data_IF_323411218809
#
_entry.id   IF_323411218809
#
_cell.length_a   1.000
_cell.length_b   1.000
_cell.length_c   1.000
_cell.angle_alpha   90.00
_cell.angle_beta   90.00
_cell.angle_gamma   90.00
#
_symmetry.space_group_name_H-M   'P 1'
#
loop_
_entity.id
_entity.type
_entity.pdbx_description
1 polymer ?
#
# COMPACT_ATOMS: atom_id res chain seq x y z
N UNK A 1 -19.62 1.65 10.36
CA UNK A 1 -18.34 1.09 12.17
C UNK A 1 -17.96 0.44 11.74
N UNK A 2 -17.31 -0.13 11.04
CA UNK A 2 -16.35 -1.52 10.93
C UNK A 2 -15.52 -1.80 11.70
N UNK A 3 -15.93 -2.45 13.03
CA UNK A 3 -15.12 -3.68 14.20
C UNK A 3 -13.83 -3.07 14.37
N UNK A 4 -13.32 -1.92 14.84
CA UNK A 4 -11.97 -2.06 15.75
C UNK A 4 -11.09 -2.84 16.08
N UNK A 5 -11.33 -4.40 15.82
CA UNK A 5 -10.66 -5.63 16.45
C UNK A 5 -9.68 -6.40 15.67
N UNK A 6 -9.19 -5.91 14.34
CA UNK A 6 -8.42 -6.25 13.20
C UNK A 6 -7.89 -4.92 12.83
N UNK A 7 -8.14 -4.10 13.60
CA UNK A 7 -6.87 -2.90 13.08
C UNK A 7 -5.30 -3.17 13.60
N UNK A 8 -5.43 -3.59 14.57
CA UNK A 8 -4.15 -3.81 15.30
C UNK A 8 -3.12 -4.98 14.62
N UNK A 9 -3.97 -5.63 13.63
CA UNK A 9 -3.34 -6.76 13.14
C UNK A 9 -2.48 -6.37 11.23
N UNK A 10 -2.90 -4.69 11.18
CA UNK A 10 -2.60 -4.79 9.49
C UNK A 10 -1.64 -4.33 9.90
N UNK A 11 -0.40 -4.18 8.58
CA UNK A 11 1.06 -4.59 8.48
C UNK A 11 1.30 -2.64 8.27
N UNK A 12 0.52 -2.14 7.34
CA UNK A 12 0.47 -0.72 7.04
C UNK A 12 -0.42 -0.18 8.16
N UNK A 13 0.40 0.18 9.19
CA UNK A 13 0.00 0.96 10.58
C UNK A 13 1.43 2.28 11.01
N UNK A 14 1.05 3.51 11.79
CA UNK A 14 1.75 4.23 12.03
C UNK A 14 2.95 3.79 12.57
N UNK A 15 2.66 2.66 13.69
CA UNK A 15 4.07 2.48 13.86
C UNK A 15 5.16 1.44 13.31
N UNK A 16 4.56 0.88 12.38
CA UNK A 16 5.58 -0.04 11.71
C UNK A 16 5.77 0.87 10.22
N UNK A 17 5.43 1.32 10.23
CA UNK A 17 5.73 2.23 9.23
C UNK A 17 7.17 3.17 9.83
N UNK A 18 6.84 3.73 10.93
CA UNK A 18 8.24 4.71 10.91
C UNK A 18 9.21 3.73 11.08
N UNK A 19 9.30 2.64 11.12
CA UNK A 19 10.48 1.68 11.17
C UNK A 19 10.55 1.39 9.91
N UNK A 20 9.50 1.17 9.19
CA UNK A 20 10.35 0.57 7.97
C UNK A 20 10.66 1.81 7.19
N UNK A 21 10.19 3.10 7.32
CA UNK A 21 11.14 4.59 7.21
C UNK A 21 12.06 4.77 7.34
N UNK A 22 12.25 4.32 8.42
CA UNK A 22 14.03 4.65 9.18
C UNK A 22 15.16 3.52 8.24
N UNK A 23 14.37 2.30 7.99
CA UNK A 23 15.09 1.07 7.52
C UNK A 23 15.63 1.53 5.93
N UNK A 24 14.69 2.27 5.32
CA UNK A 24 14.67 2.65 3.68
C UNK A 24 15.83 3.21 3.98
N UNK A 25 16.59 3.67 2.27
CA UNK A 25 17.79 4.39 1.89
C UNK A 25 17.14 5.49 1.38
N UNK A 26 17.67 6.35 1.51
CA UNK A 26 17.03 7.69 0.63
C UNK A 26 17.24 7.49 -1.16
N UNK A 27 15.79 7.84 -1.66
CA UNK A 27 15.57 7.38 -2.96
C UNK A 27 15.14 5.65 -2.77
N UNK A 28 14.73 4.71 -1.75
CA UNK A 28 14.53 3.40 -1.82
C UNK A 28 12.90 3.63 -1.61
N UNK A 29 12.25 2.79 -2.29
CA UNK A 29 10.69 2.58 -2.26
C UNK A 29 10.11 1.49 -1.47
N UNK A 30 9.10 1.77 -1.17
CA UNK A 30 8.03 0.99 -0.31
C UNK A 30 7.01 0.52 -1.22
N UNK A 31 6.81 -0.52 -1.53
CA UNK A 31 6.21 -1.15 -2.48
C UNK A 31 5.28 -1.84 -1.62
N UNK A 32 3.64 -1.79 -1.87
CA UNK A 32 2.63 -2.69 -1.46
C UNK A 32 1.04 -2.53 -2.17
N UNK A 33 0.57 -3.68 -2.30
CA UNK A 33 -0.68 -4.32 -3.13
C UNK A 33 -1.47 -5.26 -2.02
N UNK A 34 -2.84 -4.59 -2.39
CA UNK A 34 -4.00 -5.29 -1.44
C UNK A 34 -4.92 -5.43 -2.69
N UNK A 35 -5.87 -6.41 -2.51
CA UNK A 35 -7.29 -6.15 -3.10
C UNK A 35 -8.15 -6.49 -2.63
N UNK A 36 -7.81 -5.68 -0.96
CA UNK A 36 -9.31 -5.18 -0.05
C UNK A 36 -9.25 -3.33 -0.31
N UNK A 37 -10.18 -3.16 -1.35
CA UNK A 37 -10.54 -1.71 -0.73
C UNK A 37 -10.58 -0.78 0.52
N UNK A 38 -10.93 -1.05 1.14
CA UNK A 38 -10.95 -0.57 2.79
C UNK A 38 -9.65 -0.42 3.08
N UNK A 39 -8.79 -1.66 3.10
CA UNK A 39 -7.50 -1.53 3.33
C UNK A 39 -6.47 -0.83 2.75
N UNK A 40 -6.71 -0.76 0.91
CA UNK A 40 -6.15 0.41 0.55
C UNK A 40 -6.47 1.69 0.72
N UNK A 41 -7.39 2.06 0.81
CA UNK A 41 -7.36 3.57 1.85
C UNK A 41 -7.57 3.91 2.46
N UNK A 42 -6.98 2.83 3.67
CA UNK A 42 -6.53 2.79 5.09
C UNK A 42 -4.86 3.02 4.73
N UNK A 43 -3.90 2.19 3.95
CA UNK A 43 -2.92 2.31 3.51
C UNK A 43 -2.44 3.81 3.14
N UNK A 44 -3.65 4.52 2.12
CA UNK A 44 -3.08 6.02 1.73
C UNK A 44 -3.02 6.80 3.23
N UNK A 45 -3.90 6.65 3.77
CA UNK A 45 -4.05 7.58 4.86
C UNK A 45 -3.48 7.65 5.39
N UNK A 46 -2.58 6.33 6.03
CA UNK A 46 -1.14 6.01 7.05
C UNK A 46 0.07 6.51 6.56
N UNK A 47 -0.01 6.31 4.86
CA UNK A 47 1.40 6.72 4.01
C UNK A 47 1.49 8.21 3.41
N UNK A 48 0.68 8.76 3.66
CA UNK A 48 0.36 9.97 2.94
C UNK A 48 0.82 10.98 4.22
N UNK A 49 0.13 10.57 4.82
CA UNK A 49 0.54 10.92 6.50
C UNK A 49 2.24 11.23 7.65
N UNK A 50 3.39 10.01 6.79
CA UNK A 50 4.05 9.79 6.68
C UNK A 50 5.47 11.39 6.44
N UNK A 51 5.92 11.74 7.28
CA UNK A 51 6.79 12.74 6.71
C UNK A 51 8.06 11.86 6.42
N UNK A 52 8.96 12.27 4.93
CA UNK A 52 9.80 11.44 4.18
C UNK A 52 9.47 10.51 3.38
N UNK A 53 8.34 10.11 3.38
CA UNK A 53 7.72 9.45 1.90
C UNK A 53 6.50 10.47 1.38
N UNK A 54 7.04 10.29 -0.13
CA UNK A 54 6.43 10.58 -1.27
C UNK A 54 5.87 9.84 -2.33
N UNK A 55 4.52 9.70 -2.39
CA UNK A 55 3.67 8.53 -3.13
C UNK A 55 3.72 9.10 -4.21
N UNK A 56 4.19 7.81 -5.53
CA UNK A 56 4.99 8.10 -6.45
C UNK A 56 3.80 8.43 -7.32
N UNK A 57 2.30 8.14 -7.47
CA UNK A 57 1.53 8.37 -8.12
C UNK A 57 0.43 9.70 -7.67
N UNK A 58 1.41 10.45 -6.62
CA UNK A 58 0.63 11.73 -6.07
C UNK A 58 -0.74 11.07 -4.96
N UNK A 59 -0.16 12.39 -3.83
CA UNK A 59 -1.20 12.27 -2.65
C UNK A 59 -2.51 11.58 -2.77
N UNK A 60 -3.18 10.76 -1.82
CA UNK A 60 -4.11 10.17 -2.54
C UNK A 60 -4.44 9.51 -3.18
N UNK A 61 -3.72 9.13 -4.12
CA UNK A 61 -3.78 8.34 -5.48
C UNK A 61 -3.41 6.94 -5.26
N UNK A 62 -3.55 5.94 -6.22
CA UNK A 62 -3.35 4.60 -6.36
C UNK A 62 -1.91 4.19 -7.72
N UNK A 63 -0.86 3.89 -7.71
CA UNK A 63 -0.14 3.23 -8.62
C UNK A 63 -0.98 2.34 -9.39
N UNK A 64 -0.58 2.77 -10.78
CA UNK A 64 -1.21 1.06 -11.43
C UNK A 64 -0.25 0.37 -11.38
N UNK A 65 -0.64 -1.13 -12.24
CA UNK A 65 -0.04 -2.36 -11.64
C UNK A 65 0.96 -2.04 -12.14
N UNK A 66 2.82 -2.23 -11.78
CA UNK A 66 3.85 -2.04 -12.36
C UNK A 66 4.08 -3.75 -13.28
N UNK A 67 4.35 -3.37 -14.43
CA UNK A 67 4.87 -4.51 -15.24
C UNK A 67 5.75 -5.67 -14.72
N UNK A 68 6.83 -5.10 -13.50
CA UNK A 68 7.54 -5.81 -12.99
C UNK A 68 6.94 -6.89 -12.23
N UNK A 69 5.99 -7.12 -11.77
CA UNK A 69 4.97 -7.96 -10.74
C UNK A 69 4.52 -8.82 -11.92
N UNK A 70 5.00 -10.01 -11.05
CA UNK A 70 4.25 -11.29 -12.22
C UNK A 70 3.03 -11.72 -11.75
N UNK A 71 2.23 -12.11 -12.66
CA UNK A 71 0.91 -12.25 -12.30
C UNK A 71 0.71 -13.85 -11.94
N UNK A 72 0.08 -13.61 -10.73
CA UNK A 72 -0.15 -14.82 -10.07
C UNK A 72 -0.97 -16.34 -10.15
N UNK A 73 -1.59 -16.87 -10.29
CA UNK A 73 -2.83 -17.84 -10.32
C UNK A 73 -3.80 -17.33 -9.73
N UNK A 74 -3.92 -16.68 -8.63
CA UNK A 74 -4.88 -16.29 -8.11
C UNK A 74 -5.20 -15.02 -8.24
N UNK A 75 -4.54 -13.79 -9.15
CA UNK A 75 -5.08 -12.51 -9.48
C UNK A 75 -5.64 -13.24 -10.80
N UNK A 76 -5.18 -13.73 -11.49
CA UNK A 76 -6.15 -14.28 -12.84
C UNK A 76 -7.64 -14.44 -12.47
N UNK A 77 -7.72 -15.45 -11.23
CA UNK A 77 -9.15 -15.61 -10.67
C UNK A 77 -9.81 -15.01 -9.95
N UNK A 78 -9.03 -13.40 -9.45
CA UNK A 78 -9.51 -12.46 -8.97
C UNK A 78 -10.03 -11.71 -9.86
N UNK A 79 -9.52 -11.13 -10.96
CA UNK A 79 -10.00 -10.32 -11.82
C UNK A 79 -11.66 -10.82 -12.46
N UNK A 80 -11.45 -12.05 -12.95
CA UNK A 80 -12.63 -12.66 -12.81
C UNK A 80 -13.26 -12.55 -12.54
N UNK A 81 -13.61 -12.02 -11.05
CA UNK A 81 -14.85 -11.52 -10.29
C UNK A 81 -14.85 -10.18 -10.11
N UNK A 82 -13.93 -9.53 -10.59
CA UNK A 82 -14.09 -7.86 -10.33
C UNK A 82 -13.80 -7.11 -9.16
N UNK A 83 -12.81 -7.89 -8.40
CA UNK A 83 -11.86 -7.46 -7.25
C UNK A 83 -10.68 -6.90 -7.83
N UNK A 84 -10.74 -4.91 -7.74
CA UNK A 84 -9.67 -4.65 -8.22
C UNK A 84 -8.04 -4.76 -7.02
N UNK A 85 -6.91 -4.50 -7.66
CA UNK A 85 -5.62 -4.46 -7.14
C UNK A 85 -5.17 -3.36 -6.66
N UNK A 86 -5.46 -2.54 -6.12
CA UNK A 86 -4.84 -1.69 -5.40
C UNK A 86 -3.31 -1.39 -5.15
N UNK A 87 -2.30 -0.61 -6.31
CA UNK A 87 -0.81 -0.82 -5.55
C UNK A 87 -1.03 0.68 -4.99
N UNK A 88 0.28 0.53 -4.81
CA UNK A 88 0.95 2.24 -3.46
C UNK A 88 2.10 1.87 -3.75
N UNK A 89 3.09 2.79 -4.60
CA UNK A 89 4.00 2.91 -4.20
C UNK A 89 4.53 4.03 -3.39
N UNK A 90 5.83 4.12 -2.49
CA UNK A 90 6.20 5.51 -1.79
C UNK A 90 7.60 5.11 -1.64
N UNK A 91 8.08 6.52 -2.45
CA UNK A 91 9.48 6.95 -2.53
C UNK A 91 10.00 7.74 -0.97
N UNK A 92 11.34 7.22 -0.51
CA UNK A 92 11.62 7.53 1.07
C UNK A 92 12.72 9.50 -0.12
N UNK A 93 11.68 10.32 0.29
CA UNK A 93 12.88 11.17 0.41
C UNK A 93 14.13 11.68 1.55
#
# INVERSE_FOLDING_TARGET
MAKKRHYKRRFVSPERMAIVTRSLKQGGWFHTATDWEHYAFWMVEVLDGFAGLTNKAGAGNFTDRPDFRPMTKFERRGLERGHGVWDLIYIKD
#
